data_IF_945863560252
#
_entry.id   IF_945863560252
#
_cell.length_a   1.000
_cell.length_b   1.000
_cell.length_c   1.000
_cell.angle_alpha   90.00
_cell.angle_beta   90.00
_cell.angle_gamma   90.00
#
_symmetry.space_group_name_H-M   'P 1'
#
loop_
_entity.id
_entity.type
_entity.pdbx_description
1 polymer ?
#
# COMPACT_ATOMS: atom_id res chain seq x y z
N UNK A 1 4.96 12.30 6.28
CA UNK A 1 4.80 10.80 7.09
C UNK A 1 3.97 9.87 6.63
N UNK A 2 4.63 8.61 6.71
CA UNK A 2 5.01 7.36 6.31
C UNK A 2 3.54 6.52 7.42
N UNK A 3 2.91 5.59 6.82
CA UNK A 3 1.86 4.68 7.92
C UNK A 3 2.13 3.73 7.41
N UNK A 4 2.86 2.69 8.65
CA UNK A 4 2.67 1.37 8.54
C UNK A 4 1.82 0.61 8.68
N UNK A 5 1.18 -0.56 8.48
CA UNK A 5 0.08 -1.86 8.94
C UNK A 5 0.69 -2.58 8.55
N UNK A 6 1.21 -3.54 9.90
CA UNK A 6 1.77 -4.67 9.67
C UNK A 6 1.11 -5.43 10.97
N UNK A 7 1.46 -7.23 10.24
CA UNK A 7 0.81 -8.35 11.30
C UNK A 7 1.51 -9.68 10.76
N UNK A 8 2.40 -10.27 11.69
CA UNK A 8 2.14 -11.73 10.95
C UNK A 8 0.95 -12.63 10.77
N UNK A 9 -0.52 -12.33 11.41
CA UNK A 9 -1.43 -13.29 11.27
C UNK A 9 -2.13 -12.69 10.14
N UNK A 10 -2.90 -13.46 8.85
CA UNK A 10 -3.66 -13.39 8.27
C UNK A 10 -5.19 -12.82 8.92
N UNK A 11 -6.05 -12.68 8.23
CA UNK A 11 -7.70 -12.22 8.46
C UNK A 11 -7.74 -11.57 9.25
N UNK A 12 -6.78 -10.31 9.35
CA UNK A 12 -7.05 -9.48 10.67
C UNK A 12 -7.57 -7.87 9.94
N UNK A 13 -7.96 -7.81 8.76
CA UNK A 13 -8.51 -6.55 7.98
C UNK A 13 -7.31 -5.85 7.96
N UNK A 14 -5.93 -5.99 8.38
CA UNK A 14 -5.15 -5.07 7.98
C UNK A 14 -5.11 -3.97 6.66
N UNK A 15 -4.89 -5.23 5.32
CA UNK A 15 -5.05 -4.51 3.93
C UNK A 15 -6.34 -3.81 3.93
N UNK A 16 -7.39 -4.17 3.99
CA UNK A 16 -8.58 -3.25 4.39
C UNK A 16 -8.45 -2.08 4.77
N UNK A 17 -8.29 -1.56 6.17
CA UNK A 17 -7.19 -0.46 6.80
C UNK A 17 -6.64 0.48 6.23
N UNK A 18 -5.13 -0.41 5.53
CA UNK A 18 -4.22 0.49 5.03
C UNK A 18 -4.69 0.94 3.73
N UNK A 19 -5.60 0.49 2.86
CA UNK A 19 -6.84 1.11 1.82
C UNK A 19 -7.50 1.80 2.34
N UNK A 20 -7.84 1.36 3.21
CA UNK A 20 -9.46 3.08 3.61
C UNK A 20 -7.95 3.72 3.98
N UNK A 21 -7.22 4.09 4.56
CA UNK A 21 -6.31 4.87 5.26
C UNK A 21 -5.89 5.42 4.35
N UNK A 22 -4.90 5.13 3.03
CA UNK A 22 -4.65 6.05 1.92
C UNK A 22 -5.74 6.29 1.02
N UNK A 23 -6.77 5.75 1.08
CA UNK A 23 -7.57 6.46 0.42
C UNK A 23 -8.16 7.84 1.40
N UNK A 24 -8.45 7.77 2.51
CA UNK A 24 -9.06 8.97 3.27
C UNK A 24 -7.56 10.26 3.22
N UNK A 25 -6.33 9.18 3.05
CA UNK A 25 -5.24 10.43 3.39
C UNK A 25 -4.98 10.82 1.75
N UNK A 26 -5.02 10.22 0.97
CA UNK A 26 -4.59 10.42 -0.66
C UNK A 26 -3.16 10.58 -0.42
N UNK A 27 -2.99 9.23 -0.39
CA UNK A 27 -1.65 8.84 -0.42
C UNK A 27 -1.23 7.65 -1.22
N UNK A 28 0.05 7.30 -1.65
CA UNK A 28 0.29 6.09 -2.19
C UNK A 28 0.55 4.66 -1.38
N UNK A 29 -0.68 3.86 -1.93
CA UNK A 29 -0.11 2.52 -1.10
C UNK A 29 0.66 1.86 -2.12
N UNK A 30 1.73 0.81 -1.13
CA UNK A 30 2.49 0.43 -0.91
C UNK A 30 2.38 -1.24 -0.40
N UNK A 31 2.33 -2.58 -1.12
CA UNK A 31 1.77 -3.83 -0.89
C UNK A 31 2.92 -4.29 -1.57
N UNK A 32 3.55 -5.40 -0.72
CA UNK A 32 3.49 -6.70 -1.47
C UNK A 32 2.48 -7.76 -1.13
N UNK A 33 1.20 -7.84 -1.35
CA UNK A 33 0.46 -8.77 -1.16
C UNK A 33 0.24 -8.21 -2.97
N UNK A 34 0.81 -9.43 -3.87
CA UNK A 34 0.56 -9.69 -4.88
C UNK A 34 -0.58 -10.75 -5.27
N UNK A 35 -1.11 -11.22 -4.47
CA UNK A 35 -2.33 -12.85 -4.39
C UNK A 35 -3.25 -12.12 -4.96
N UNK A 36 -3.84 -13.16 -5.64
CA UNK A 36 -4.92 -12.70 -6.96
C UNK A 36 -5.90 -11.72 -6.24
N UNK A 37 -6.24 -10.78 -6.98
CA UNK A 37 -7.48 -9.73 -7.40
C UNK A 37 -7.24 -8.55 -6.19
N UNK A 38 -6.54 -8.80 -5.24
CA UNK A 38 -6.45 -7.89 -4.45
C UNK A 38 -6.16 -6.38 -4.84
N UNK A 39 -5.24 -6.08 -5.81
CA UNK A 39 -4.70 -4.90 -6.40
C UNK A 39 -6.00 -4.52 -7.24
N UNK A 40 -6.40 -5.21 -8.01
CA UNK A 40 -7.50 -4.62 -9.08
C UNK A 40 -8.63 -4.21 -8.01
N UNK A 41 -9.03 -5.17 -7.16
CA UNK A 41 -10.23 -4.33 -6.16
C UNK A 41 -9.40 -3.17 -5.56
N UNK A 42 -8.79 -3.23 -5.07
CA UNK A 42 -8.22 -1.89 -4.42
C UNK A 42 -7.76 -0.54 -5.04
N UNK A 43 -7.74 -0.75 -6.48
CA UNK A 43 -7.18 0.58 -7.32
C UNK A 43 -8.21 0.99 -7.97
N UNK A 44 -9.51 0.43 -8.02
CA UNK A 44 -10.71 0.42 -8.24
C UNK A 44 -11.56 1.44 -6.32
N UNK A 45 -11.20 1.36 -5.27
CA UNK A 45 -11.38 1.70 -4.18
C UNK A 45 -10.44 2.99 -4.02
N UNK A 46 -9.11 3.21 -5.16
CA UNK A 46 -8.20 4.20 -4.81
C UNK A 46 -8.36 5.41 -6.39
N UNK A 47 -9.36 5.90 -6.07
CA UNK A 47 -9.71 6.93 -7.72
C UNK A 47 -8.89 7.79 -7.89
N UNK A 48 -8.06 8.30 -6.79
CA UNK A 48 -7.07 9.47 -6.58
C UNK A 48 -5.31 8.64 -6.15
N UNK A 49 -5.50 7.22 -5.74
CA UNK A 49 -4.25 6.73 -5.13
C UNK A 49 -3.40 5.98 -5.93
N UNK A 50 -2.37 6.06 -5.96
CA UNK A 50 -1.40 5.27 -7.02
C UNK A 50 -1.12 4.04 -5.90
N UNK A 51 -1.28 2.68 -6.75
CA UNK A 51 -0.60 1.59 -5.72
C UNK A 51 0.73 1.59 -6.59
N UNK A 52 1.45 0.83 -5.55
CA UNK A 52 2.85 0.46 -6.17
C UNK A 52 2.74 -1.23 -5.20
N UNK A 53 3.32 -1.74 -6.19
CA UNK A 53 3.42 -3.30 -5.67
C UNK A 53 5.20 -3.63 -5.24
N UNK A 54 5.30 -3.95 -4.56
CA UNK A 54 6.48 -4.23 -3.98
C UNK A 54 7.39 -5.37 -3.84
N UNK A 55 7.76 -5.82 -5.23
CA UNK A 55 8.02 -7.31 -5.55
C UNK A 55 9.55 -8.08 -4.83
N UNK A 56 9.37 -9.04 -4.72
CA UNK A 56 10.56 -9.60 -4.35
C UNK A 56 11.91 -9.38 -4.68
N UNK A 57 12.61 -9.00 -3.83
CA UNK A 57 14.16 -8.65 -4.25
C UNK A 57 14.29 -6.79 -4.52
N UNK A 58 12.82 -5.89 -4.03
CA UNK A 58 12.92 -4.77 -4.73
C UNK A 58 12.89 -4.48 -2.81
N UNK A 59 13.25 -3.07 -2.68
CA UNK A 59 13.14 -2.34 -1.75
C UNK A 59 12.31 -1.05 -1.65
N UNK A 60 11.95 -0.91 -0.28
CA UNK A 60 11.14 0.28 0.60
C UNK A 60 11.22 1.91 0.08
N UNK A 61 13.07 1.77 0.22
CA UNK A 61 14.42 2.76 -0.37
C UNK A 61 14.03 2.99 -1.39
N UNK A 62 13.61 2.26 -2.60
CA UNK A 62 13.56 2.82 -4.24
C UNK A 62 12.32 3.44 -4.29
N UNK A 63 11.50 2.99 -3.12
CA UNK A 63 10.02 3.64 -3.44
C UNK A 63 9.33 5.17 -3.03
N UNK A 64 10.78 5.52 -2.07
CA UNK A 64 10.91 6.39 -1.43
C UNK A 64 11.52 7.21 -2.14
N UNK A 65 12.89 6.68 -2.71
CA UNK A 65 13.44 8.06 -3.93
C UNK A 65 12.65 8.30 -4.89
N UNK A 66 11.75 7.70 -5.40
CA UNK A 66 10.68 7.71 -6.72
C UNK A 66 9.31 8.65 -6.37
N UNK A 67 8.95 8.21 -5.27
CA UNK A 67 8.17 9.49 -4.70
C UNK A 67 8.19 10.32 -3.54
N UNK A 68 9.39 11.25 -3.34
CA UNK A 68 9.93 11.78 -2.50
C UNK A 68 8.91 12.70 -1.71
N UNK A 69 8.19 13.24 -2.60
CA UNK A 69 7.38 14.18 -1.94
C UNK A 69 5.38 13.97 -1.35
N UNK A 70 5.54 12.20 -1.97
CA UNK A 70 4.34 11.58 -1.29
C UNK A 70 3.99 11.50 0.06
N UNK A 71 2.93 11.00 0.29
CA UNK A 71 2.18 10.35 1.88
C UNK A 71 2.29 8.76 1.41
N UNK A 72 3.30 7.78 2.23
CA UNK A 72 3.29 6.72 1.74
C UNK A 72 2.63 5.38 2.78
N UNK A 73 1.23 4.70 2.26
CA UNK A 73 0.76 4.13 3.17
C UNK A 73 1.57 2.42 2.88
N UNK A 74 1.92 1.62 3.52
CA UNK A 74 2.72 0.44 3.54
C UNK A 74 1.62 -0.74 4.29
N UNK A 75 1.47 -1.91 3.41
CA UNK A 75 0.41 -2.62 4.22
C UNK A 75 1.74 -3.95 3.62
N UNK A 76 1.95 -4.46 4.90
CA UNK A 76 2.73 -5.86 4.74
C UNK A 76 2.66 -7.16 5.86
#
# INVERSE_FOLDING_TARGET
MSVFFYSIKGGQGKTTHAVGYARYAEALLVTNDFENGTAEIYQAALPQGTIEILKPGQSLTSVFVRYPSERIVVDF
#
